data_IF_113984446775
#
_entry.id   IF_113984446775
#
_cell.length_a   1.000
_cell.length_b   1.000
_cell.length_c   1.000
_cell.angle_alpha   90.00
_cell.angle_beta   90.00
_cell.angle_gamma   90.00
#
_symmetry.space_group_name_H-M   'P 1'
#
loop_
_entity.id
_entity.type
_entity.pdbx_description
1 polymer ?
#
# COMPACT_ATOMS: atom_id res chain seq x y z
N UNK A 1 72.05 -4.58 20.43
CA UNK A 1 72.24 -3.00 19.99
C UNK A 1 71.53 -2.55 18.31
N UNK A 2 70.19 -2.41 18.57
CA UNK A 2 69.81 -1.36 18.14
C UNK A 2 69.76 -1.25 16.33
N UNK A 3 69.33 -0.62 15.33
CA UNK A 3 67.96 0.09 15.70
C UNK A 3 67.27 -0.28 14.32
N UNK A 4 65.53 -0.14 14.34
CA UNK A 4 64.87 -0.44 13.55
C UNK A 4 64.72 0.95 12.37
N UNK A 5 64.06 0.55 11.64
CA UNK A 5 62.84 2.01 10.99
C UNK A 5 61.58 1.69 10.71
N UNK A 6 60.89 2.42 11.03
CA UNK A 6 59.14 2.41 10.98
C UNK A 6 58.60 1.88 9.74
N UNK A 7 57.28 1.46 9.66
CA UNK A 7 56.24 1.44 8.74
C UNK A 7 55.49 2.58 8.71
N UNK A 8 55.59 3.46 7.68
CA UNK A 8 54.67 4.68 7.37
C UNK A 8 53.37 4.25 7.22
N UNK A 9 52.86 5.35 8.44
CA UNK A 9 51.24 4.92 8.29
C UNK A 9 50.72 5.95 6.75
N UNK A 10 49.70 5.18 6.06
CA UNK A 10 49.21 5.40 4.79
C UNK A 10 48.11 5.30 4.78
N UNK A 11 47.34 6.38 5.61
CA UNK A 11 45.56 6.49 5.61
C UNK A 11 45.10 6.46 4.41
N UNK A 12 44.24 5.20 3.75
CA UNK A 12 43.12 5.07 3.07
C UNK A 12 41.71 5.76 3.38
N UNK A 13 41.59 6.66 3.77
CA UNK A 13 40.33 7.06 4.13
C UNK A 13 39.12 7.39 2.82
N UNK A 14 38.83 6.25 2.15
CA UNK A 14 38.15 6.19 1.05
C UNK A 14 36.79 5.02 0.99
N UNK A 15 36.49 4.07 2.21
CA UNK A 15 35.33 3.18 2.12
C UNK A 15 34.15 3.69 2.77
N UNK A 16 34.06 5.38 3.37
CA UNK A 16 33.19 5.25 4.27
C UNK A 16 31.65 5.16 3.66
N UNK A 17 31.94 6.71 2.62
CA UNK A 17 30.90 7.68 1.20
C UNK A 17 30.73 6.39 0.25
N UNK A 18 31.37 5.51 0.13
CA UNK A 18 30.98 4.55 -0.67
C UNK A 18 30.18 3.85 -0.79
N UNK A 19 30.66 3.04 0.95
CA UNK A 19 29.47 2.59 1.87
C UNK A 19 28.29 3.19 2.27
N UNK A 20 28.39 3.83 2.37
CA UNK A 20 27.07 4.66 2.89
C UNK A 20 26.38 5.15 1.68
N UNK A 21 26.95 5.63 0.24
CA UNK A 21 25.92 5.77 -0.86
C UNK A 21 25.45 4.53 -0.98
N UNK A 22 26.38 3.21 -1.17
CA UNK A 22 25.44 2.17 -1.53
C UNK A 22 25.00 1.68 -0.76
N UNK A 23 24.22 2.27 0.73
CA UNK A 23 23.39 1.54 1.68
C UNK A 23 22.23 2.75 1.28
N UNK A 24 22.28 3.56 1.01
CA UNK A 24 21.40 4.65 0.88
C UNK A 24 21.10 4.16 -1.20
N UNK A 25 21.61 3.85 -1.56
CA UNK A 25 20.90 3.09 -3.12
C UNK A 25 20.31 1.87 -2.57
N UNK A 26 20.75 1.03 -1.73
CA UNK A 26 20.23 0.30 -1.35
C UNK A 26 18.51 0.24 -0.67
N UNK A 27 18.71 1.22 0.27
CA UNK A 27 17.56 1.91 1.39
C UNK A 27 16.66 2.27 -0.56
N UNK A 28 17.05 2.65 -1.20
CA UNK A 28 16.77 3.91 -2.46
C UNK A 28 15.69 2.66 -2.93
N UNK A 29 16.27 1.82 -3.81
CA UNK A 29 15.86 0.61 -4.34
C UNK A 29 14.71 -0.22 -3.43
N UNK A 30 15.37 -0.42 -2.53
CA UNK A 30 14.14 -0.94 -1.47
C UNK A 30 12.34 -0.65 -0.89
N UNK A 31 12.85 0.67 -1.27
CA UNK A 31 11.68 1.83 -1.27
C UNK A 31 11.09 1.64 -2.31
N UNK A 32 11.82 1.43 -3.57
CA UNK A 32 11.30 1.81 -4.77
C UNK A 32 10.66 0.52 -5.33
N UNK A 33 11.41 -0.48 -4.77
CA UNK A 33 10.42 -2.19 -4.31
C UNK A 33 9.05 -2.19 -4.31
N UNK A 34 9.97 -2.12 -2.97
CA UNK A 34 7.91 -1.55 -2.49
C UNK A 34 6.92 -1.04 -2.68
N UNK A 35 7.28 0.47 -4.12
CA UNK A 35 6.68 1.06 -4.32
C UNK A 35 6.26 0.36 -6.08
N UNK A 36 6.83 -0.48 -6.53
CA UNK A 36 6.49 -0.69 -7.92
C UNK A 36 5.74 -1.89 -7.93
N UNK A 37 4.87 -2.68 -6.15
CA UNK A 37 4.36 -3.85 -6.49
C UNK A 37 2.87 -2.82 -5.91
N UNK A 38 3.10 -1.78 -6.07
CA UNK A 38 1.86 -0.49 -6.28
C UNK A 38 1.31 0.14 -6.84
N UNK A 39 2.01 -0.55 -8.06
CA UNK A 39 1.51 0.31 -9.47
C UNK A 39 0.86 -0.09 -10.36
N UNK A 40 -0.30 -0.18 -11.05
CA UNK A 40 -1.11 -0.39 -11.78
C UNK A 40 -0.46 -1.23 -13.23
N UNK A 41 0.68 -0.86 -13.31
CA UNK A 41 2.00 -1.56 -14.72
C UNK A 41 2.83 -2.19 -13.85
N UNK A 42 3.01 -3.43 -14.80
CA UNK A 42 4.42 -4.27 -14.60
C UNK A 42 5.61 -3.21 -14.42
N UNK A 43 6.38 -3.11 -14.19
CA UNK A 43 7.96 -2.70 -14.01
C UNK A 43 8.84 -3.72 -13.96
N UNK A 44 9.52 -4.59 -14.64
CA UNK A 44 10.34 -5.84 -15.22
C UNK A 44 11.30 -5.32 -14.28
N UNK A 45 11.27 -6.05 -13.11
CA UNK A 45 12.53 -6.02 -12.25
C UNK A 45 14.45 -6.03 -12.16
N UNK A 46 14.20 -6.80 -13.77
CA UNK A 46 15.31 -6.99 -14.27
C UNK A 46 16.03 -5.35 -15.30
N UNK A 47 14.98 -4.65 -15.24
CA UNK A 47 15.50 -3.27 -16.35
C UNK A 47 15.45 -2.11 -15.02
N UNK A 48 15.01 -2.58 -13.84
CA UNK A 48 15.27 -1.60 -12.52
C UNK A 48 16.59 -1.71 -12.21
N UNK A 49 17.26 -2.95 -12.72
CA UNK A 49 18.60 -2.74 -12.12
C UNK A 49 19.99 -2.46 -13.00
N UNK A 50 19.43 -2.02 -14.26
CA UNK A 50 20.33 -1.23 -15.15
C UNK A 50 20.21 0.05 -14.66
N UNK A 51 21.87 0.42 -14.87
CA UNK A 51 22.32 1.62 -14.32
C UNK A 51 22.04 2.79 -15.22
N UNK A 52 21.62 3.12 -16.23
CA UNK A 52 20.83 3.78 -16.95
C UNK A 52 19.91 4.25 -17.12
N UNK A 53 18.72 3.30 -16.37
CA UNK A 53 17.39 2.82 -16.40
C UNK A 53 17.18 4.26 -14.79
N UNK A 54 18.23 3.79 -13.95
CA UNK A 54 17.81 4.73 -12.64
C UNK A 54 18.99 6.15 -12.45
N UNK A 55 19.77 6.05 -13.62
CA UNK A 55 19.98 7.46 -14.09
C UNK A 55 19.43 8.39 -14.56
N UNK A 56 18.58 7.74 -15.51
CA UNK A 56 17.24 8.33 -16.47
C UNK A 56 16.60 8.89 -15.68
N UNK A 57 15.75 8.18 -14.58
CA UNK A 57 15.10 8.15 -13.55
C UNK A 57 15.69 9.68 -12.52
N UNK A 58 16.82 9.58 -12.15
CA UNK A 58 17.23 10.87 -11.09
C UNK A 58 17.46 11.74 -11.89
N UNK A 59 17.89 11.80 -13.20
CA UNK A 59 17.67 13.02 -14.12
C UNK A 59 16.53 13.41 -14.35
N UNK A 60 15.42 13.00 -14.54
CA UNK A 60 14.11 13.09 -14.98
C UNK A 60 13.48 13.67 -13.50
N UNK A 61 13.76 13.08 -12.61
CA UNK A 61 13.76 13.58 -10.68
C UNK A 61 13.94 15.32 -10.75
N UNK A 62 15.56 15.12 -10.75
CA UNK A 62 16.02 16.49 -10.87
C UNK A 62 15.64 17.48 -12.11
N UNK A 63 15.15 17.52 -12.70
CA UNK A 63 14.00 18.22 -14.11
C UNK A 63 13.20 18.63 -13.53
N UNK A 64 12.27 17.95 -13.52
CA UNK A 64 10.86 17.76 -12.58
C UNK A 64 10.87 19.00 -10.98
N UNK A 65 11.81 18.61 -10.44
CA UNK A 65 12.25 19.53 -8.84
C UNK A 65 12.94 20.62 -9.72
N UNK A 66 13.60 21.05 -10.65
CA UNK A 66 14.11 21.68 -11.21
C UNK A 66 12.99 22.92 -11.93
N UNK A 67 12.30 22.34 -12.41
CA UNK A 67 11.16 22.65 -12.86
C UNK A 67 9.48 23.30 -12.45
N UNK A 68 9.69 22.61 -10.86
CA UNK A 68 8.65 23.22 -9.93
C UNK A 68 9.03 24.08 -8.62
N UNK A 69 10.84 24.27 -9.32
CA UNK A 69 11.30 25.30 -8.38
C UNK A 69 11.46 26.62 -9.32
N UNK A 70 11.14 26.62 -10.35
CA UNK A 70 11.52 27.72 -11.48
C UNK A 70 10.11 28.81 -11.17
N UNK A 71 10.54 30.12 -10.58
CA UNK A 71 9.43 30.73 -10.49
C UNK A 71 8.97 30.94 -11.29
N UNK A 72 7.77 31.17 -12.03
CA UNK A 72 6.56 31.74 -12.82
C UNK A 72 6.59 32.81 -12.77
N UNK A 73 7.49 33.55 -13.75
CA UNK A 73 7.90 34.54 -13.96
C UNK A 73 6.18 35.56 -14.63
N UNK A 74 5.85 36.07 -13.33
CA UNK A 74 4.03 36.74 -14.78
C UNK A 74 4.71 37.75 -14.90
N UNK A 75 4.45 38.08 -16.24
CA UNK A 75 4.63 39.43 -17.15
C UNK A 75 3.97 40.53 -16.41
N UNK A 76 5.16 41.12 -15.77
CA UNK A 76 4.75 42.09 -15.24
C UNK A 76 4.29 43.45 -16.41
N UNK A 77 2.71 43.73 -16.51
CA UNK A 77 2.38 44.82 -17.34
C UNK A 77 3.14 46.46 -16.53
N UNK A 78 2.96 47.10 -17.28
CA UNK A 78 4.02 48.57 -17.29
C UNK A 78 3.33 49.39 -16.57
N UNK A 79 3.29 50.02 -15.47
CA UNK A 79 2.74 50.84 -14.79
C UNK A 79 3.02 52.43 -15.24
N UNK A 80 2.28 53.29 -15.43
CA UNK A 80 2.34 54.90 -16.18
C UNK A 80 3.32 55.70 -15.38
N UNK A 81 4.00 56.47 -16.05
CA UNK A 81 5.09 57.64 -15.73
C UNK A 81 4.62 58.39 -14.74
N UNK A 82 5.53 58.58 -13.63
CA UNK A 82 4.96 60.35 -13.04
C UNK A 82 6.49 60.49 -12.83
N UNK A 83 6.76 61.95 -13.30
CA UNK A 83 8.32 62.44 -13.03
C UNK A 83 8.46 63.69 -11.92
N UNK A 84 9.34 64.30 -11.59
CA UNK A 84 10.17 63.81 -10.31
C UNK A 84 9.99 66.02 -9.59
N UNK A 85 10.44 65.53 -8.09
CA UNK A 85 11.59 66.86 -8.07
C UNK A 85 11.07 66.60 -6.31
N UNK A 86 12.92 66.57 -5.57
CA UNK A 86 13.62 67.37 -5.88
C UNK A 86 14.74 67.27 -4.35
N UNK A 87 15.89 67.61 -4.19
CA UNK A 87 16.91 67.38 -3.55
C UNK A 87 16.81 67.03 -2.03
N UNK A 88 18.09 66.98 -1.40
CA UNK A 88 19.71 66.99 -1.30
C UNK A 88 19.95 65.93 -0.23
N UNK A 89 21.27 66.18 -0.61
CA UNK A 89 22.81 65.20 0.40
C UNK A 89 22.59 64.78 1.81
N UNK A 90 23.52 63.55 1.82
CA UNK A 90 25.33 63.98 2.19
C UNK A 90 26.01 62.53 2.40
N UNK A 91 26.56 61.93 1.52
CA UNK A 91 28.22 61.40 1.67
C UNK A 91 27.97 60.16 3.14
N UNK A 92 28.21 58.71 2.91
CA UNK A 92 29.46 58.49 3.36
C UNK A 92 29.94 57.05 2.63
N UNK A 93 30.80 57.04 2.07
CA UNK A 93 31.73 55.93 1.39
C UNK A 93 32.41 54.59 2.42
N UNK A 94 32.26 53.46 2.35
CA UNK A 94 33.32 52.25 1.73
C UNK A 94 32.79 51.10 1.83
N UNK A 95 33.76 50.23 1.52
CA UNK A 95 33.46 48.73 1.12
C UNK A 95 33.83 47.61 1.46
N UNK A 96 33.25 46.41 1.59
CA UNK A 96 33.86 45.16 1.44
C UNK A 96 33.15 43.89 2.85
N UNK A 97 32.43 42.84 2.48
CA UNK A 97 33.16 41.52 3.10
C UNK A 97 31.93 41.03 2.40
N UNK A 98 31.81 39.86 2.03
CA UNK A 98 31.45 38.57 1.80
C UNK A 98 31.68 37.38 3.77
N UNK A 99 30.42 36.69 3.78
CA UNK A 99 30.77 36.03 4.20
C UNK A 99 29.08 35.18 5.00
N UNK A 100 28.43 34.30 3.95
CA UNK A 100 27.80 33.27 4.02
C UNK A 100 27.12 32.59 5.34
N UNK A 101 26.17 32.12 5.10
CA UNK A 101 25.42 31.10 5.59
C UNK A 101 25.27 31.41 6.99
N UNK A 102 23.78 31.35 7.47
CA UNK A 102 23.10 30.41 8.59
C UNK A 102 22.10 30.30 8.28
N UNK A 103 21.51 29.16 7.46
CA UNK A 103 20.07 28.82 6.65
C UNK A 103 19.64 27.74 6.65
N UNK A 104 20.52 26.69 6.89
CA UNK A 104 20.28 25.44 6.84
C UNK A 104 19.62 24.27 7.59
N UNK A 105 19.14 24.70 9.07
CA UNK A 105 19.13 23.95 10.36
C UNK A 105 17.51 23.33 9.90
N UNK A 106 16.72 24.26 9.20
CA UNK A 106 15.22 24.37 9.54
C UNK A 106 14.59 23.34 7.93
N UNK A 107 15.37 23.33 7.02
CA UNK A 107 15.11 22.80 5.86
C UNK A 107 15.19 20.94 6.10
N UNK A 108 16.69 20.78 6.67
CA UNK A 108 16.55 19.42 6.99
C UNK A 108 15.55 18.81 7.78
N UNK A 109 14.88 19.43 9.08
CA UNK A 109 14.08 19.00 9.68
C UNK A 109 12.94 18.69 8.92
N UNK A 110 12.35 19.75 8.05
CA UNK A 110 10.96 19.57 7.19
C UNK A 110 11.27 18.72 6.08
N UNK A 111 12.25 18.78 5.82
CA UNK A 111 12.62 16.73 4.46
C UNK A 111 12.73 16.01 5.51
N UNK A 112 13.64 16.04 6.65
CA UNK A 112 13.55 14.52 7.46
C UNK A 112 11.83 14.33 7.97
N UNK A 113 10.76 15.35 8.35
CA UNK A 113 9.59 15.07 8.35
C UNK A 113 8.57 14.25 7.56
N UNK A 114 8.90 15.28 6.37
CA UNK A 114 8.31 14.90 5.27
C UNK A 114 8.62 13.66 4.58
N UNK A 115 10.19 12.92 4.74
CA UNK A 115 10.65 11.81 4.33
C UNK A 115 9.72 11.16 5.70
N UNK A 116 9.79 11.08 6.95
CA UNK A 116 8.85 10.33 7.66
C UNK A 116 7.55 10.37 7.60
N UNK A 117 6.57 11.14 7.14
CA UNK A 117 5.53 11.09 6.62
C UNK A 117 5.47 10.36 5.45
N UNK A 118 6.85 10.23 4.26
CA UNK A 118 6.41 9.23 3.11
C UNK A 118 6.63 8.09 3.53
N UNK A 119 6.84 7.66 4.63
CA UNK A 119 7.67 5.91 5.30
C UNK A 119 6.45 5.84 6.67
N UNK A 120 5.41 6.78 6.98
CA UNK A 120 4.29 6.26 7.65
C UNK A 120 3.61 4.55 7.35
N UNK A 121 3.44 3.77 8.01
CA UNK A 121 2.90 2.97 7.76
C UNK A 121 1.18 2.96 7.34
N UNK A 122 1.17 2.92 6.15
CA UNK A 122 -0.73 2.69 5.99
C UNK A 122 -1.44 2.39 7.06
N UNK A 123 -2.62 2.97 7.74
CA UNK A 123 -3.42 2.43 8.52
C UNK A 123 -4.34 1.19 7.99
N UNK A 124 -5.40 0.45 8.18
CA UNK A 124 -5.33 -0.36 8.19
C UNK A 124 -6.84 0.04 6.66
N UNK A 125 -7.64 0.71 7.11
CA UNK A 125 -8.41 1.93 6.81
C UNK A 125 -7.53 2.12 5.07
N UNK A 126 -6.84 2.73 5.14
CA UNK A 126 -5.61 3.63 4.23
C UNK A 126 -5.61 1.93 2.81
N UNK A 127 -5.24 1.29 3.75
CA UNK A 127 -4.28 -0.27 2.98
C UNK A 127 -5.43 -0.88 2.37
N UNK A 128 -7.01 -1.12 3.11
CA UNK A 128 -8.57 -1.67 2.42
C UNK A 128 -8.60 -1.29 1.54
N UNK A 129 -9.15 -0.15 1.75
CA UNK A 129 -9.10 1.24 0.89
C UNK A 129 -8.49 1.34 -1.16
N UNK A 130 -6.92 1.39 -0.49
CA UNK A 130 -6.36 0.86 -1.55
C UNK A 130 -6.29 -0.38 -2.60
N UNK A 131 -6.03 -1.42 -1.36
CA UNK A 131 -6.48 -2.40 -1.95
C UNK A 131 -7.37 -2.98 -2.83
N UNK A 132 -8.65 -2.20 -2.12
CA UNK A 132 -10.13 -2.49 -2.60
C UNK A 132 -10.41 -2.05 -4.42
N UNK A 133 -9.34 -0.95 -4.26
CA UNK A 133 -9.57 -0.21 -5.46
C UNK A 133 -10.77 0.74 -5.35
N UNK A 134 -11.14 0.48 -7.03
CA UNK A 134 -12.91 1.27 -7.24
C UNK A 134 -13.64 -0.03 -6.58
N UNK A 135 -14.09 -1.01 -5.92
CA UNK A 135 -14.18 -2.13 -5.69
C UNK A 135 -15.57 -1.24 -5.31
N UNK A 136 -16.95 -1.77 -5.52
CA UNK A 136 -17.99 -1.20 -4.74
C UNK A 136 -18.77 -2.22 -4.06
N UNK A 137 -18.33 -3.34 -4.47
CA UNK A 137 -19.65 -4.86 -3.64
C UNK A 137 -18.37 -5.93 -3.38
N UNK A 138 -18.61 -6.23 -2.21
CA UNK A 138 -17.36 -7.60 -2.34
C UNK A 138 -18.84 -8.98 -1.66
N UNK A 139 -18.15 -9.71 -1.93
CA UNK A 139 -18.42 -11.58 -2.10
C UNK A 139 -17.66 -11.81 -1.09
N UNK A 140 -17.56 -12.97 0.11
CA UNK A 140 -17.24 -13.49 0.60
C UNK A 140 -17.54 -15.06 1.38
N UNK A 141 -16.68 -15.30 0.75
CA UNK A 141 -16.79 -16.97 1.88
C UNK A 141 -16.25 -17.13 3.47
N UNK A 142 -17.55 -17.88 3.68
CA UNK A 142 -17.21 -17.63 5.23
C UNK A 142 -15.49 -19.07 5.87
N UNK A 143 -15.97 -20.09 5.22
CA UNK A 143 -15.11 -21.27 5.86
C UNK A 143 -13.53 -21.20 5.19
N UNK A 144 -13.03 -21.28 5.95
CA UNK A 144 -11.54 -20.99 5.70
C UNK A 144 -11.15 -19.27 5.94
N UNK A 145 -11.80 -18.54 5.79
CA UNK A 145 -11.65 -17.23 5.85
C UNK A 145 -12.31 -16.14 7.06
N UNK A 146 -13.36 -16.55 6.96
CA UNK A 146 -13.81 -15.65 8.30
C UNK A 146 -13.86 -17.11 9.54
N UNK A 147 -14.41 -17.93 9.16
CA UNK A 147 -14.23 -18.86 10.39
C UNK A 147 -13.29 -19.94 9.96
N UNK A 148 -12.73 -20.28 11.31
CA UNK A 148 -11.69 -21.34 11.38
C UNK A 148 -12.13 -22.84 10.68
N UNK A 149 -13.44 -23.22 10.58
CA UNK A 149 -13.60 -24.41 9.95
C UNK A 149 -13.48 -24.61 8.33
N UNK A 150 -13.23 -25.24 7.88
CA UNK A 150 -12.88 -25.55 6.46
C UNK A 150 -14.14 -26.17 5.56
N UNK A 151 -14.86 -27.04 6.25
CA UNK A 151 -15.38 -28.04 5.64
C UNK A 151 -17.02 -27.83 6.27
N UNK A 152 -17.79 -27.90 5.76
CA UNK A 152 -19.23 -27.80 6.11
C UNK A 152 -19.95 -28.41 6.95
N UNK A 153 -19.58 -29.82 7.10
CA UNK A 153 -19.85 -30.71 8.44
C UNK A 153 -19.68 -30.07 9.96
N UNK A 154 -18.13 -29.46 9.65
CA UNK A 154 -17.79 -29.41 10.77
C UNK A 154 -18.73 -27.85 11.44
N UNK A 155 -19.41 -26.96 10.94
CA UNK A 155 -20.27 -26.07 10.80
C UNK A 155 -21.45 -26.88 12.17
N UNK A 156 -21.74 -28.14 11.98
CA UNK A 156 -23.12 -28.81 12.66
C UNK A 156 -22.84 -29.10 14.23
N UNK A 157 -21.39 -28.77 14.28
CA UNK A 157 -20.50 -29.11 15.71
C UNK A 157 -20.22 -27.84 16.57
N UNK A 158 -19.91 -26.50 15.79
CA UNK A 158 -19.12 -25.79 16.34
C UNK A 158 -19.04 -24.71 15.29
N UNK A 159 -19.02 -23.51 15.79
CA UNK A 159 -18.10 -22.63 14.81
C UNK A 159 -17.44 -21.35 15.76
N UNK A 160 -16.63 -21.42 14.89
CA UNK A 160 -15.11 -20.18 15.37
C UNK A 160 -15.06 -18.60 14.37
N UNK A 161 -15.16 -17.95 14.88
CA UNK A 161 -14.94 -16.75 14.47
C UNK A 161 -13.84 -16.59 14.59
N UNK A 162 -12.77 -15.89 13.42
CA UNK A 162 -11.14 -15.59 13.18
C UNK A 162 -11.01 -14.28 13.70
N UNK A 163 -11.04 -14.03 15.03
CA UNK A 163 -11.11 -12.96 15.66
C UNK A 163 -10.04 -11.85 15.08
N UNK A 164 -8.46 -12.19 13.96
CA UNK A 164 -8.16 -11.63 13.21
C UNK A 164 -8.26 -10.89 12.17
N UNK A 165 -9.57 -11.38 11.68
CA UNK A 165 -10.28 -11.08 10.71
C UNK A 165 -11.32 -10.24 10.73
N UNK A 166 -12.15 -9.69 11.92
CA UNK A 166 -12.67 -8.84 12.37
C UNK A 166 -12.74 -7.53 11.86
N UNK A 167 -11.57 -6.91 12.15
CA UNK A 167 -11.04 -5.39 12.25
C UNK A 167 -11.05 -5.23 10.53
N UNK A 168 -10.78 -5.98 10.21
CA UNK A 168 -10.46 -5.92 8.44
C UNK A 168 -12.24 -6.21 7.69
N UNK A 169 -12.77 -6.87 7.93
CA UNK A 169 -14.31 -7.06 7.40
C UNK A 169 -14.96 -5.97 8.04
N UNK A 170 -14.45 -5.26 8.83
CA UNK A 170 -15.48 -4.26 9.55
C UNK A 170 -14.98 -2.83 8.40
N UNK A 171 -13.77 -2.83 8.46
CA UNK A 171 -13.14 -1.70 7.38
C UNK A 171 -12.98 -2.15 5.99
N UNK A 172 -13.37 -3.27 5.35
CA UNK A 172 -13.54 -3.79 4.39
C UNK A 172 -15.68 -2.83 4.13
N UNK A 173 -15.76 -3.53 5.11
CA UNK A 173 -18.15 -2.71 4.84
C UNK A 173 -18.05 -1.19 5.45
N UNK A 174 -17.24 -0.29 5.51
CA UNK A 174 -16.93 0.87 5.11
C UNK A 174 -17.29 1.46 3.65
N UNK A 175 -16.57 0.76 2.65
CA UNK A 175 -16.07 1.01 1.58
C UNK A 175 -17.35 0.18 0.81
N UNK A 176 -17.04 -0.78 1.01
CA UNK A 176 -18.08 -1.80 0.02
C UNK A 176 -18.86 -1.95 0.62
N UNK A 177 -20.11 -2.54 -0.25
CA UNK A 177 -21.57 -3.53 0.13
C UNK A 177 -20.92 -4.86 0.62
N UNK A 178 -20.90 -5.54 1.35
CA UNK A 178 -20.28 -6.90 1.82
C UNK A 178 -21.41 -8.17 1.67
N UNK A 179 -21.29 -8.89 1.06
CA UNK A 179 -21.69 -10.36 0.74
C UNK A 179 -21.29 -11.59 2.16
N UNK A 180 -21.58 -12.10 2.32
CA UNK A 180 -21.14 -13.03 3.27
C UNK A 180 -22.07 -14.33 2.67
N UNK A 181 -21.03 -15.54 2.48
CA UNK A 181 -22.06 -16.65 1.93
C UNK A 181 -21.57 -17.78 2.39
N UNK A 182 -22.12 -19.03 2.70
CA UNK A 182 -21.86 -20.33 2.94
C UNK A 182 -22.59 -21.93 2.35
N UNK A 183 -21.60 -22.73 2.43
CA UNK A 183 -22.53 -23.68 2.09
C UNK A 183 -22.64 -24.30 3.33
N UNK A 184 -23.93 -24.54 3.71
CA UNK A 184 -24.56 -25.57 4.67
C UNK A 184 -25.29 -26.51 4.41
N UNK A 185 -25.20 -27.95 5.37
CA UNK A 185 -25.82 -29.13 5.35
C UNK A 185 -27.52 -28.98 5.68
N UNK A 186 -27.47 -28.18 6.94
CA UNK A 186 -29.23 -27.82 7.88
C UNK A 186 -28.82 -26.38 8.09
N UNK A 187 -30.20 -26.17 8.60
CA UNK A 187 -30.71 -24.72 9.12
C UNK A 187 -29.94 -24.27 10.30
N UNK A 188 -30.00 -25.30 11.10
CA UNK A 188 -29.26 -25.50 12.56
C UNK A 188 -27.56 -24.77 12.57
N UNK A 189 -27.28 -25.40 11.19
CA UNK A 189 -25.90 -24.91 11.09
C UNK A 189 -25.69 -23.33 10.70
N UNK A 190 -26.81 -22.79 9.92
CA UNK A 190 -27.48 -21.32 9.52
C UNK A 190 -27.27 -20.60 11.17
N UNK A 191 -28.19 -21.11 11.35
CA UNK A 191 -28.23 -20.39 12.86
C UNK A 191 -27.32 -20.46 13.84
N UNK A 192 -26.00 -21.30 14.06
CA UNK A 192 -25.04 -21.02 14.66
C UNK A 192 -23.94 -20.37 13.95
N UNK A 193 -24.02 -20.26 12.62
CA UNK A 193 -22.80 -19.38 12.00
C UNK A 193 -23.63 -17.90 12.44
N UNK A 194 -25.01 -17.88 11.90
CA UNK A 194 -25.45 -16.25 11.78
C UNK A 194 -25.38 -15.64 13.90
N UNK A 195 -25.54 -16.72 14.63
CA UNK A 195 -24.75 -16.55 16.17
C UNK A 195 -23.79 -15.97 16.56
N UNK A 196 -22.95 -16.79 15.96
CA UNK A 196 -21.33 -16.71 15.94
C UNK A 196 -20.81 -15.26 15.58
N UNK A 197 -21.46 -15.03 14.31
CA UNK A 197 -20.60 -13.83 13.88
C UNK A 197 -21.47 -12.42 14.53
N UNK A 198 -22.92 -12.72 15.11
CA UNK A 198 -23.42 -11.77 15.69
C UNK A 198 -22.24 -11.47 17.24
N UNK A 199 -22.12 -12.48 17.70
CA UNK A 199 -21.33 -12.62 19.02
C UNK A 199 -19.89 -12.16 19.02
N UNK A 200 -19.55 -12.36 17.40
CA UNK A 200 -18.20 -11.67 17.27
C UNK A 200 -18.31 -10.13 16.89
N UNK A 201 -19.60 -9.60 17.31
CA UNK A 201 -19.91 -8.37 16.96
C UNK A 201 -19.69 -7.68 15.41
N UNK A 202 -19.52 -8.06 14.44
CA UNK A 202 -19.52 -8.21 12.98
C UNK A 202 -20.58 -7.48 12.91
N UNK A 203 -22.33 -7.68 13.33
CA UNK A 203 -23.59 -6.75 12.75
C UNK A 203 -23.60 -5.72 13.81
N UNK A 204 -22.98 -5.41 15.41
CA UNK A 204 -22.60 -4.21 15.85
C UNK A 204 -22.78 -2.88 15.30
N UNK A 205 -21.83 -2.55 14.52
CA UNK A 205 -21.89 -1.27 14.01
C UNK A 205 -23.00 -1.01 12.94
N UNK A 206 -23.95 -2.07 11.88
CA UNK A 206 -24.45 -1.86 11.02
C UNK A 206 -24.03 -1.86 10.24
N UNK A 207 -22.39 -1.72 9.35
CA UNK A 207 -21.54 -1.61 8.31
C UNK A 207 -21.47 -3.23 7.69
N UNK A 208 -22.01 -4.02 8.31
CA UNK A 208 -22.26 -5.45 7.54
C UNK A 208 -23.58 -5.81 8.34
N UNK A 209 -24.43 -6.37 7.25
CA UNK A 209 -26.03 -6.31 7.47
C UNK A 209 -26.18 -7.93 7.43
N UNK A 210 -26.97 -8.51 8.85
CA UNK A 210 -26.95 -10.04 9.00
C UNK A 210 -27.54 -10.23 7.47
N UNK A 211 -29.14 -9.77 6.73
CA UNK A 211 -29.27 -10.09 5.41
C UNK A 211 -28.44 -10.35 4.57
N UNK A 212 -27.52 -9.88 4.20
CA UNK A 212 -26.68 -10.34 3.31
C UNK A 212 -25.29 -11.33 3.75
N UNK A 213 -26.05 -11.90 4.77
CA UNK A 213 -24.78 -13.27 4.83
C UNK A 213 -26.32 -14.32 4.09
N UNK A 214 -25.62 -15.56 3.01
CA UNK A 214 -26.41 -16.46 2.39
C UNK A 214 -25.86 -17.49 2.67
N UNK A 215 -27.10 -18.25 2.09
CA UNK A 215 -26.70 -19.86 2.73
C UNK A 215 -26.77 -20.32 1.38
N UNK A 216 -26.33 -21.58 1.06
CA UNK A 216 -26.40 -22.26 -0.11
C UNK A 216 -26.63 -24.25 0.24
N UNK A 217 -26.80 -24.74 -0.71
CA UNK A 217 -26.91 -26.21 0.17
C UNK A 217 -25.52 -26.42 -0.92
N UNK A 218 -25.35 -26.14 -2.60
CA UNK A 218 -24.13 -26.54 -3.29
C UNK A 218 -23.07 -25.23 -3.07
N UNK A 219 -22.53 -25.83 -4.14
CA UNK A 219 -21.25 -25.47 -4.27
C UNK A 219 -21.87 -24.28 -5.41
N UNK A 220 -22.27 -25.19 -6.75
CA UNK A 220 -22.80 -24.45 -7.59
C UNK A 220 -23.91 -23.20 -7.32
N UNK A 221 -24.57 -23.74 -6.49
CA UNK A 221 -25.55 -22.40 -5.70
C UNK A 221 -24.77 -21.13 -5.24
N UNK A 222 -23.22 -21.03 -4.65
CA UNK A 222 -22.27 -20.31 -4.14
C UNK A 222 -22.31 -19.21 -5.33
N UNK A 223 -21.32 -20.28 -6.78
CA UNK A 223 -21.15 -19.57 -7.88
C UNK A 223 -22.29 -18.83 -8.63
N UNK A 224 -23.78 -19.36 -7.96
CA UNK A 224 -24.83 -18.57 -8.67
C UNK A 224 -25.26 -17.53 -8.35
N UNK A 225 -25.09 -17.11 -6.89
CA UNK A 225 -25.39 -16.17 -6.46
C UNK A 225 -24.28 -15.50 -6.82
N UNK A 226 -23.00 -15.53 -6.18
CA UNK A 226 -21.81 -14.57 -6.80
C UNK A 226 -22.02 -14.16 -8.45
N UNK A 227 -22.44 -15.38 -9.39
CA UNK A 227 -22.43 -14.13 -10.51
C UNK A 227 -24.25 -13.08 -10.57
N UNK A 228 -24.90 -13.81 -9.65
CA UNK A 228 -25.98 -12.88 -9.37
C UNK A 228 -26.05 -11.42 -8.61
N UNK A 229 -24.97 -11.32 -7.55
CA UNK A 229 -24.18 -10.24 -7.05
C UNK A 229 -23.75 -9.40 -7.76
N UNK A 230 -23.04 -9.71 -9.48
CA UNK A 230 -22.21 -9.00 -9.75
C UNK A 230 -20.82 -8.29 -9.10
N UNK A 231 -20.43 -9.01 -8.11
CA UNK A 231 -19.38 -7.84 -7.30
C UNK A 231 -18.28 -7.54 -7.91
N UNK A 232 -17.70 -6.44 -7.41
CA UNK A 232 -15.93 -6.51 -7.67
C UNK A 232 -15.21 -7.01 -7.73
N UNK A 233 -15.37 -7.82 -6.27
CA UNK A 233 -14.56 -8.68 -5.64
C UNK A 233 -15.27 -9.73 -4.93
N UNK A 234 -14.36 -10.89 -5.21
CA UNK A 234 -15.27 -11.96 -4.84
C UNK A 234 -13.49 -12.73 -4.16
N UNK A 235 -13.94 -13.17 -2.70
CA UNK A 235 -12.56 -13.77 -2.01
C UNK A 235 -13.35 -15.06 -1.53
N UNK A 236 -12.60 -16.30 -1.89
CA UNK A 236 -12.75 -17.98 -1.70
C UNK A 236 -11.66 -18.50 -1.47
N UNK A 237 -11.70 -19.79 -0.70
CA UNK A 237 -10.68 -20.80 -0.65
C UNK A 237 -10.90 -22.35 -1.62
N UNK A 238 -12.16 -21.98 -2.47
CA UNK A 238 -11.81 -22.81 -3.92
C UNK A 238 -11.24 -22.35 -5.16
N UNK A 239 -10.40 -23.28 -5.32
CA UNK A 239 -9.24 -22.84 -6.29
C UNK A 239 -10.23 -23.16 -7.74
N UNK A 240 -11.46 -24.15 -7.84
CA UNK A 240 -12.26 -24.06 -8.76
C UNK A 240 -13.45 -22.84 -8.82
N UNK A 241 -14.18 -22.80 -7.78
CA UNK A 241 -14.95 -21.42 -7.91
C UNK A 241 -14.15 -20.43 -8.30
N UNK A 242 -12.97 -19.81 -7.83
CA UNK A 242 -12.23 -19.16 -8.31
C UNK A 242 -11.87 -18.85 -9.74
N UNK A 243 -11.56 -19.99 -10.27
CA UNK A 243 -11.23 -20.73 -12.19
C UNK A 243 -12.28 -20.04 -12.56
N UNK A 244 -13.95 -20.90 -11.99
CA UNK A 244 -15.06 -20.66 -12.77
C UNK A 244 -15.58 -19.33 -13.09
N UNK A 245 -15.37 -18.21 -12.02
CA UNK A 245 -16.03 -16.82 -11.96
C UNK A 245 -14.75 -15.72 -12.65
N UNK A 246 -13.34 -16.46 -12.66
CA UNK A 246 -12.14 -15.24 -13.16
C UNK A 246 -12.58 -14.24 -14.68
N UNK A 247 -13.51 -14.83 -15.38
CA UNK A 247 -13.91 -14.03 -16.47
C UNK A 247 -15.49 -13.46 -16.03
N UNK A 248 -16.20 -12.96 -14.71
CA UNK A 248 -17.05 -12.69 -14.60
C UNK A 248 -16.88 -11.20 -13.86
N UNK A 249 -15.40 -11.55 -12.27
CA UNK A 249 -15.36 -11.03 -11.62
C UNK A 249 -14.35 -10.20 -11.76
N UNK A 250 -14.00 -8.86 -11.17
CA UNK A 250 -13.23 -7.87 -11.56
C UNK A 250 -11.86 -8.37 -11.17
N UNK A 251 -12.07 -8.54 -9.85
CA UNK A 251 -10.77 -8.63 -8.73
C UNK A 251 -11.33 -10.25 -8.18
N UNK A 252 -10.44 -11.29 -8.18
CA UNK A 252 -10.60 -12.10 -7.03
C UNK A 252 -9.46 -12.10 -6.05
N UNK A 253 -9.22 -12.74 -4.46
CA UNK A 253 -8.59 -13.31 -4.02
C UNK A 253 -8.69 -14.63 -3.34
N UNK A 254 -8.02 -15.42 -3.94
CA UNK A 254 -8.07 -16.79 -3.16
C UNK A 254 -7.07 -17.32 -2.11
N UNK A 255 -7.66 -17.93 -1.13
CA UNK A 255 -7.33 -17.84 0.17
C UNK A 255 -6.67 -18.61 0.08
N UNK A 256 -5.83 -19.02 0.36
CA UNK A 256 -4.46 -20.36 0.51
C UNK A 256 -3.28 -20.57 0.86
N UNK A 257 -2.98 -21.28 2.18
CA UNK A 257 -1.92 -21.91 2.61
C UNK A 257 -0.68 -21.67 1.40
N UNK A 258 -0.79 -22.30 0.65
CA UNK A 258 0.30 -22.48 -0.30
C UNK A 258 0.17 -21.49 -1.55
N UNK A 259 1.23 -20.82 -1.72
CA UNK A 259 1.27 -19.63 -2.85
C UNK A 259 0.61 -20.35 -4.35
N UNK A 260 -0.13 -20.27 -4.62
CA UNK A 260 -0.45 -21.38 -6.01
C UNK A 260 0.27 -20.60 -7.36
N UNK A 261 0.77 -20.97 -8.44
CA UNK A 261 0.94 -20.53 -9.67
C UNK A 261 -0.11 -19.72 -9.86
N UNK A 262 -0.13 -18.71 -10.15
CA UNK A 262 -1.17 -17.26 -11.29
C UNK A 262 -1.79 -18.08 -11.75
N UNK A 263 -3.68 -17.88 -11.31
CA UNK A 263 -4.40 -19.07 -12.13
C UNK A 263 -4.86 -17.81 -13.30
N UNK A 264 -5.14 -16.17 -12.99
CA UNK A 264 -5.40 -15.34 -13.96
C UNK A 264 -4.97 -14.20 -13.76
N UNK A 265 -4.94 -13.06 -14.22
CA UNK A 265 -4.30 -11.61 -14.14
C UNK A 265 -4.85 -11.22 -12.76
N UNK A 266 -6.34 -11.22 -12.55
CA UNK A 266 -7.18 -11.18 -11.99
C UNK A 266 -7.55 -11.41 -10.76
N UNK A 267 -6.29 -12.64 -10.88
CA UNK A 267 -6.37 -13.34 -9.15
C UNK A 267 -5.06 -13.41 -8.66
N UNK A 268 -5.73 -12.67 -7.41
CA UNK A 268 -4.70 -12.43 -6.25
C UNK A 268 -4.41 -13.72 -4.89
N UNK A 269 -3.56 -14.09 -5.05
CA UNK A 269 -3.22 -15.15 -3.90
C UNK A 269 -3.29 -14.85 -2.39
N UNK A 270 -3.66 -15.00 -1.24
CA UNK A 270 -3.17 -14.80 -0.05
C UNK A 270 -3.21 -15.86 1.10
N UNK A 271 -2.13 -16.12 2.05
CA UNK A 271 -2.33 -17.62 2.67
C UNK A 271 -4.02 -16.86 3.79
N UNK A 272 -4.53 -15.68 4.56
CA UNK A 272 -5.52 -15.19 5.20
C UNK A 272 -5.69 -13.63 4.41
N UNK A 273 -6.84 -13.47 4.74
CA UNK A 273 -7.61 -11.83 4.62
C UNK A 273 -6.79 -11.17 5.01
N UNK A 274 -6.25 -11.40 6.81
CA UNK A 274 -5.79 -10.23 7.46
C UNK A 274 -4.09 -10.32 6.89
N UNK A 275 -3.69 -11.09 6.64
CA UNK A 275 -2.32 -10.82 5.62
C UNK A 275 -2.62 -10.11 4.20
N UNK A 276 -3.22 -10.79 3.58
CA UNK A 276 -3.56 -9.39 2.33
C UNK A 276 -3.73 -8.15 2.55
N UNK A 277 -4.88 -7.87 3.69
CA UNK A 277 -5.36 -6.32 3.93
C UNK A 277 -4.28 -5.46 5.24
N UNK A 278 -3.30 -6.66 5.46
CA UNK A 278 -3.13 -6.01 6.83
C UNK A 278 -1.37 -5.79 6.66
N UNK A 279 -0.75 -6.11 5.22
CA UNK A 279 0.22 -5.61 5.14
C UNK A 279 1.43 -6.76 5.30
N UNK A 280 1.05 -8.01 5.46
CA UNK A 280 2.41 -8.76 6.22
C UNK A 280 3.21 -9.90 4.90
N UNK A 281 2.20 -9.68 3.72
CA UNK A 281 2.64 -10.04 2.60
C UNK A 281 4.18 -9.30 1.66
N UNK A 282 4.60 -8.82 3.06
CA UNK A 282 5.77 -7.45 2.43
C UNK A 282 7.29 -7.77 3.58
N UNK A 283 7.08 -8.92 4.23
CA UNK A 283 8.02 -8.86 5.26
C UNK A 283 9.32 -10.32 4.59
#
# INVERSE_FOLDING_TARGET
MASAPAPAAGAGAGGGKDDELADLVRRLVNAVARYVDRLPFDLDRQKLRSLTTLAAISVTLLFAWKMLRAPQEQPRRPRRRAAPSSSNTSSRSRPGALTTTDACSSADSRAHEAVSQLFQPLTLEQLVRHKLSEGRRVTCRLLGVILAETTPEELQNHVTVRTSVVEVLLEIAKFCDVYLMERVLDDESEEKVLSALSEAGLFASGALIKEKVVFCSTENGRTSFVRQLEPDWHIDTSPEIVHQLARFIKYQLHISPQRPERIASNVFSSPSLEQYFGGLDQR
#
